data_IF_819834475428
#
_entry.id   IF_819834475428
#
_cell.length_a   1.000
_cell.length_b   1.000
_cell.length_c   1.000
_cell.angle_alpha   90.00
_cell.angle_beta   90.00
_cell.angle_gamma   90.00
#
_symmetry.space_group_name_H-M   'P 1'
#
loop_
_entity.id
_entity.type
_entity.pdbx_description
1 polymer ?
#
# COMPACT_ATOMS: atom_id res chain seq x y z
N UNK A 1 22.25 -14.66 1.39
CA UNK A 1 21.87 -14.81 0.48
C UNK A 1 22.74 -14.13 -0.57
N UNK A 2 23.24 -15.06 -1.65
CA UNK A 2 23.54 -13.35 -3.02
C UNK A 2 22.97 -12.97 -3.89
N UNK A 3 22.74 -11.61 -4.26
CA UNK A 3 21.60 -11.13 -4.94
C UNK A 3 20.93 -11.06 -6.10
N UNK A 4 21.77 -11.70 -6.79
CA UNK A 4 21.42 -12.55 -8.48
C UNK A 4 20.69 -13.77 -7.76
N UNK A 5 20.93 -14.50 -6.95
CA UNK A 5 19.58 -15.31 -6.33
C UNK A 5 18.59 -14.70 -5.69
N UNK A 6 18.81 -13.56 -5.07
CA UNK A 6 17.52 -12.99 -4.68
C UNK A 6 16.61 -12.86 -5.68
N UNK A 7 17.06 -11.92 -6.42
CA UNK A 7 16.43 -11.57 -7.90
C UNK A 7 15.55 -12.18 -8.75
N UNK A 8 16.29 -13.85 -8.65
CA UNK A 8 15.85 -15.07 -9.64
C UNK A 8 14.37 -15.49 -8.82
N UNK A 9 14.21 -15.55 -7.59
CA UNK A 9 13.32 -15.74 -6.73
C UNK A 9 12.74 -14.58 -6.69
N UNK A 10 12.39 -13.23 -6.81
CA UNK A 10 11.63 -11.98 -6.92
C UNK A 10 10.92 -12.37 -8.06
N UNK A 11 11.91 -12.47 -9.68
CA UNK A 11 11.33 -12.79 -10.91
C UNK A 11 9.75 -13.99 -10.45
N UNK A 12 10.55 -14.73 -10.05
CA UNK A 12 9.21 -15.80 -10.13
C UNK A 12 8.18 -15.80 -9.13
N UNK A 13 8.57 -14.89 -8.06
CA UNK A 13 7.25 -14.08 -7.26
C UNK A 13 6.51 -13.02 -8.09
N UNK A 14 7.29 -12.39 -8.99
CA UNK A 14 6.80 -11.79 -9.80
C UNK A 14 5.68 -12.17 -10.86
N UNK A 15 5.93 -13.29 -11.20
CA UNK A 15 4.98 -14.01 -12.38
C UNK A 15 4.53 -14.46 -12.19
N UNK A 16 4.52 -15.11 -10.51
CA UNK A 16 3.42 -16.02 -10.19
C UNK A 16 2.20 -15.04 -9.48
N UNK A 17 2.59 -13.70 -9.04
CA UNK A 17 1.56 -12.89 -8.38
C UNK A 17 0.73 -12.29 -10.15
N UNK A 18 1.37 -11.95 -11.01
CA UNK A 18 0.94 -11.75 -12.51
C UNK A 18 -0.31 -12.54 -12.62
N UNK A 19 -0.15 -14.06 -12.37
CA UNK A 19 -1.25 -14.99 -12.57
C UNK A 19 -2.26 -14.70 -11.81
N UNK A 20 -2.02 -14.48 -10.39
CA UNK A 20 -3.12 -14.31 -9.73
C UNK A 20 -4.07 -12.20 -9.85
N UNK A 21 -3.09 -11.73 -10.45
CA UNK A 21 -3.84 -10.30 -10.12
C UNK A 21 -3.26 -9.77 -12.04
N UNK A 22 -3.81 -10.03 -12.79
CA UNK A 22 -3.97 -9.10 -13.75
C UNK A 22 -3.57 -7.62 -14.00
N UNK A 23 -3.02 -7.54 -14.68
CA UNK A 23 -2.69 -5.59 -14.81
C UNK A 23 -2.31 -5.57 -13.27
N UNK A 24 -1.56 -6.22 -13.14
CA UNK A 24 -0.95 -5.59 -11.95
C UNK A 24 0.26 -4.65 -12.26
N UNK A 25 0.97 -4.31 -13.52
CA UNK A 25 2.01 -3.63 -13.91
C UNK A 25 0.79 -2.59 -14.18
N UNK A 26 0.17 -2.39 -15.05
CA UNK A 26 -0.97 -0.80 -14.86
C UNK A 26 -1.73 -0.55 -13.37
N UNK A 27 -1.50 -1.19 -12.63
CA UNK A 27 -2.61 -0.81 -11.41
C UNK A 27 -0.48 -0.04 -10.45
N UNK A 28 0.24 -0.58 -10.69
CA UNK A 28 1.51 -0.07 -9.96
C UNK A 28 1.86 1.21 -10.61
N UNK A 29 1.91 1.47 -12.18
CA UNK A 29 1.49 2.30 -12.60
C UNK A 29 0.49 3.61 -12.39
N UNK A 30 -0.67 2.91 -12.45
CA UNK A 30 -1.46 4.21 -11.67
C UNK A 30 -1.23 4.79 -10.33
N UNK A 31 -0.43 4.05 -9.48
CA UNK A 31 -0.50 4.07 -8.10
C UNK A 31 0.76 4.87 -8.06
N UNK A 32 1.82 4.62 -8.97
CA UNK A 32 2.77 5.76 -8.80
C UNK A 32 2.59 6.88 -9.86
N UNK A 33 1.70 6.89 -10.30
CA UNK A 33 1.68 8.40 -11.32
C UNK A 33 0.96 8.90 -9.94
N UNK A 34 0.11 8.46 -8.84
CA UNK A 34 -1.00 8.92 -8.02
C UNK A 34 0.11 9.34 -6.79
N UNK A 35 0.90 8.86 -6.72
CA UNK A 35 2.14 9.46 -5.17
C UNK A 35 2.95 10.55 -5.92
N UNK A 36 3.79 10.44 -7.45
CA UNK A 36 3.77 11.78 -7.95
C UNK A 36 3.23 13.08 -8.39
N UNK A 37 1.77 12.87 -8.52
CA UNK A 37 1.00 13.96 -8.51
C UNK A 37 0.41 14.45 -6.92
N UNK A 38 -0.32 13.21 -6.33
CA UNK A 38 -0.45 13.98 -5.05
C UNK A 38 0.20 14.45 -4.23
N UNK A 39 1.96 13.95 -4.60
CA UNK A 39 2.45 14.57 -3.47
C UNK A 39 3.38 15.93 -4.04
N UNK A 40 3.80 16.25 -5.41
CA UNK A 40 4.15 16.90 -6.17
C UNK A 40 5.82 17.28 -5.82
N UNK A 41 6.33 16.13 -5.06
CA UNK A 41 7.68 16.03 -4.15
C UNK A 41 8.95 15.55 -5.67
N UNK A 42 10.06 15.92 -5.88
CA UNK A 42 11.13 15.28 -6.15
C UNK A 42 11.56 14.24 -5.10
N UNK A 43 11.14 14.12 -4.04
CA UNK A 43 12.40 13.37 -2.95
C UNK A 43 10.81 12.96 -1.56
N UNK A 44 9.55 12.31 -2.13
CA UNK A 44 8.95 12.05 -1.75
C UNK A 44 9.47 10.99 0.19
N UNK A 45 8.88 11.09 1.13
CA UNK A 45 8.65 9.63 2.21
C UNK A 45 7.63 9.02 1.47
N UNK A 46 7.86 7.77 1.45
CA UNK A 46 6.85 6.53 0.76
C UNK A 46 7.14 5.70 1.94
N UNK A 47 6.00 4.90 2.42
CA UNK A 47 5.63 3.82 3.18
C UNK A 47 5.09 2.70 2.32
N UNK A 48 6.12 1.67 1.90
CA UNK A 48 4.95 0.48 1.13
C UNK A 48 4.74 -0.34 2.08
N UNK A 49 3.82 -0.65 2.57
CA UNK A 49 2.75 -1.00 3.08
C UNK A 49 2.42 -2.71 2.90
N UNK A 50 3.20 -3.64 3.52
CA UNK A 50 3.06 -5.04 2.90
C UNK A 50 3.98 -5.37 1.55
N UNK A 51 5.20 -4.92 1.88
CA UNK A 51 6.51 -4.21 0.81
C UNK A 51 6.08 -5.97 0.31
N UNK A 52 5.65 -6.81 0.86
CA UNK A 52 6.85 -8.31 0.49
C UNK A 52 8.45 -8.44 0.03
N UNK A 53 8.99 -8.33 -1.24
CA UNK A 53 10.00 -8.56 -1.47
C UNK A 53 10.55 -6.77 -2.01
N UNK A 54 9.43 -6.30 -1.86
CA UNK A 54 9.45 -4.62 -2.69
C UNK A 54 9.65 -4.61 -4.02
N UNK A 55 8.27 -5.55 -4.33
CA UNK A 55 8.36 -4.92 -5.95
C UNK A 55 7.71 -3.82 -6.61
N UNK A 56 6.78 -3.59 -5.34
CA UNK A 56 6.58 -1.82 -5.77
C UNK A 56 7.47 -0.96 -5.66
N UNK A 57 8.17 -0.85 -4.39
CA UNK A 57 8.54 -0.46 -3.52
C UNK A 57 10.09 0.12 -5.12
N UNK A 58 10.38 -1.05 -5.27
CA UNK A 58 11.66 -0.59 -6.27
C UNK A 58 11.22 -0.03 -7.75
N UNK A 59 10.10 -0.38 -8.33
CA UNK A 59 9.33 0.37 -9.41
C UNK A 59 9.21 1.67 -9.34
N UNK A 60 8.90 2.02 -7.85
CA UNK A 60 8.40 3.74 -7.56
C UNK A 60 9.87 4.29 -7.65
N UNK A 61 11.08 3.82 -6.81
CA UNK A 61 12.69 4.27 -6.43
C UNK A 61 13.15 4.62 -8.49
N UNK A 62 12.57 3.52 -9.54
CA UNK A 62 12.72 3.65 -11.23
C UNK A 62 12.11 4.98 -11.64
N UNK A 63 10.71 5.39 -11.19
CA UNK A 63 10.54 6.47 -11.68
C UNK A 63 10.40 8.14 -11.02
N UNK A 64 10.72 7.34 -9.50
CA UNK A 64 11.15 8.66 -8.62
C UNK A 64 12.32 8.27 -7.77
N UNK A 65 13.19 9.22 -8.49
CA UNK A 65 14.75 8.65 -8.26
C UNK A 65 15.12 9.08 -6.63
N UNK A 66 14.46 10.27 -6.44
CA UNK A 66 14.74 11.03 -5.24
C UNK A 66 13.74 10.43 -3.93
N UNK A 67 12.98 9.39 -4.52
CA UNK A 67 12.33 8.88 -3.28
C UNK A 67 12.91 8.40 -2.26
N UNK A 68 12.58 8.21 -0.76
CA UNK A 68 12.93 7.47 0.11
C UNK A 68 11.82 6.26 0.40
N UNK A 69 12.27 5.38 0.42
CA UNK A 69 11.03 4.06 0.25
C UNK A 69 11.45 3.28 2.05
N UNK A 70 10.52 2.64 2.60
CA UNK A 70 10.45 1.72 3.71
C UNK A 70 9.39 0.93 3.18
N UNK A 71 10.00 0.23 3.28
CA UNK A 71 9.16 -1.33 3.10
C UNK A 71 9.12 -1.84 4.20
N UNK A 72 7.62 -2.35 4.53
CA UNK A 72 7.09 -2.46 5.88
C UNK A 72 6.34 -3.88 5.56
N UNK A 73 7.00 -4.91 6.06
CA UNK A 73 6.36 -5.97 6.09
C UNK A 73 6.57 -7.35 7.62
N UNK A 74 5.50 -7.82 7.56
CA UNK A 74 5.98 -9.63 8.70
C UNK A 74 6.83 -10.48 8.02
N UNK A 75 6.67 -10.31 6.88
CA UNK A 75 7.42 -11.93 6.16
C UNK A 75 8.93 -12.07 6.44
N UNK A 76 9.52 -13.06 7.06
CA UNK A 76 11.04 -13.06 6.99
C UNK A 76 11.76 -13.74 5.79
N UNK A 77 11.11 -14.23 4.97
CA UNK A 77 11.36 -14.44 3.68
C UNK A 77 11.75 -13.80 2.65
N UNK A 78 10.43 -13.00 2.32
CA UNK A 78 10.42 -11.99 1.53
C UNK A 78 11.07 -10.40 1.50
N UNK A 79 11.07 -10.44 3.09
CA UNK A 79 12.11 -9.31 3.67
C UNK A 79 13.73 -9.80 3.33
N UNK A 80 13.85 -10.87 3.73
CA UNK A 80 15.05 -11.65 3.23
C UNK A 80 15.60 -11.14 1.75
N UNK A 81 14.94 -11.68 0.75
CA UNK A 81 14.84 -11.68 -0.74
C UNK A 81 15.01 -10.03 -1.09
N UNK A 82 14.19 -9.23 -0.51
CA UNK A 82 14.41 -7.97 -0.87
C UNK A 82 15.81 -6.82 -0.31
N UNK A 83 15.78 -7.05 0.73
CA UNK A 83 17.18 -6.86 1.53
C UNK A 83 18.46 -7.63 0.42
N UNK A 84 18.63 -8.76 -0.33
CA UNK A 84 19.30 -9.06 -0.61
C UNK A 84 19.65 -8.87 -2.24
N UNK A 85 18.53 -7.95 -2.82
CA UNK A 85 18.12 -8.34 -4.38
C UNK A 85 18.42 -6.47 -4.15
N UNK A 86 17.96 -5.79 -3.66
CA UNK A 86 17.65 -4.49 -3.67
C UNK A 86 18.73 -3.24 -3.07
N UNK A 87 19.66 -4.50 -1.86
CA UNK A 87 20.46 -3.67 -1.22
C UNK A 87 20.12 -2.14 0.04
N UNK A 88 20.65 -1.35 -0.43
CA UNK A 88 19.96 0.05 0.65
C UNK A 88 19.08 0.85 0.19
N UNK A 89 18.55 0.58 -1.30
CA UNK A 89 18.01 1.71 -2.16
C UNK A 89 16.79 1.31 -1.18
N UNK A 90 15.71 0.48 -1.08
CA UNK A 90 14.98 0.16 -0.23
C UNK A 90 15.00 0.15 1.66
N UNK A 91 14.67 0.89 2.41
CA UNK A 91 14.51 0.12 3.91
C UNK A 91 13.41 -0.74 4.10
N UNK A 92 14.23 -1.52 4.21
CA UNK A 92 13.23 -2.86 4.98
C UNK A 92 13.09 -2.92 6.41
N UNK A 93 11.95 -3.12 7.09
CA UNK A 93 11.49 -3.08 8.20
C UNK A 93 10.83 -4.24 8.57
N UNK A 94 11.08 -5.04 9.54
CA UNK A 94 10.54 -6.39 9.93
C UNK A 94 9.27 -5.70 11.20
N UNK A 95 8.05 -5.55 10.63
CA UNK A 95 6.57 -4.96 11.04
C UNK A 95 5.83 -5.62 11.03
N UNK A 96 4.68 -6.06 12.12
CA UNK A 96 3.46 -6.12 11.88
C UNK A 96 2.44 -5.59 12.30
N UNK A 97 1.57 -5.76 11.29
CA UNK A 97 0.15 -4.08 11.03
C UNK A 97 -0.58 -4.96 11.76
N UNK A 98 -0.52 -5.99 12.68
CA UNK A 98 -1.43 -6.05 13.87
C UNK A 98 -1.18 -5.40 15.50
N UNK A 99 -0.13 -5.48 14.86
CA UNK A 99 0.72 -4.66 16.07
C UNK A 99 0.17 -3.11 16.24
N UNK A 100 -0.59 -2.72 17.45
CA UNK A 100 -1.03 -1.53 17.32
C UNK A 100 0.25 -0.09 17.67
N UNK A 101 1.61 -0.43 17.79
CA UNK A 101 2.82 0.00 18.25
C UNK A 101 3.89 0.13 16.97
N UNK A 102 2.90 -1.11 15.41
CA UNK A 102 4.22 -0.23 14.78
C UNK A 102 4.58 1.13 14.39
N UNK A 103 3.99 2.47 14.74
CA UNK A 103 5.01 3.62 13.98
C UNK A 103 6.01 3.58 14.54
N UNK A 104 5.94 3.39 16.11
CA UNK A 104 7.16 3.62 16.32
C UNK A 104 8.33 2.83 16.38
N UNK A 105 8.36 1.41 15.17
CA UNK A 105 9.42 1.02 15.24
C UNK A 105 9.48 1.50 13.89
N UNK A 106 9.22 2.95 12.86
CA UNK A 106 9.42 2.89 11.70
C UNK A 106 10.86 3.63 11.67
N UNK A 107 11.82 3.92 11.12
CA UNK A 107 13.35 4.06 11.03
C UNK A 107 13.43 5.63 10.54
N UNK A 108 12.35 6.41 10.96
CA UNK A 108 12.39 8.04 10.26
C UNK A 108 11.64 8.58 11.20
N UNK A 109 11.81 9.84 11.00
CA UNK A 109 12.09 10.76 12.36
C UNK A 109 10.38 12.15 12.17
N UNK A 110 10.22 12.04 10.75
CA UNK A 110 9.29 13.06 9.95
C UNK A 110 8.24 11.91 9.75
N UNK A 111 6.83 12.86 9.75
CA UNK A 111 5.29 12.02 9.08
C UNK A 111 5.88 11.43 7.04
N UNK A 112 5.05 10.64 6.55
CA UNK A 112 5.32 10.29 5.63
C UNK A 112 4.49 10.88 4.26
N UNK A 113 5.10 11.20 3.38
CA UNK A 113 4.16 12.26 2.15
C UNK A 113 3.26 11.11 1.52
N UNK A 114 3.62 9.91 1.30
CA UNK A 114 2.23 9.04 1.06
C UNK A 114 2.74 7.32 1.59
N UNK A 115 1.73 6.55 1.77
CA UNK A 115 1.96 5.34 1.64
C UNK A 115 1.19 4.39 0.88
N UNK A 116 1.91 3.58 0.00
CA UNK A 116 0.93 2.51 -0.62
C UNK A 116 0.75 1.22 0.02
N UNK A 117 0.16 0.45 -0.72
CA UNK A 117 -0.02 -1.17 -0.61
C UNK A 117 -0.69 -1.62 -1.59
N UNK A 118 -0.17 -3.19 -1.80
CA UNK A 118 -0.66 -4.16 -3.07
C UNK A 118 -1.08 -5.23 -2.66
N UNK A 119 -2.16 -5.92 -2.68
CA UNK A 119 -2.34 -6.89 -2.00
C UNK A 119 -1.60 -7.92 -0.91
N UNK A 120 -1.80 -6.76 -0.12
CA UNK A 120 -1.57 -7.31 1.13
C UNK A 120 -2.35 -7.02 2.51
N UNK A 121 -3.20 -5.92 2.82
CA UNK A 121 -4.50 -5.61 3.74
C UNK A 121 -5.72 -7.03 3.96
N UNK A 122 -5.59 -7.60 2.57
CA UNK A 122 -6.50 -8.56 2.42
C UNK A 122 -6.28 -9.96 3.71
N UNK A 123 -4.88 -9.34 4.06
CA UNK A 123 -4.40 -10.70 5.27
C UNK A 123 -5.16 -10.29 6.42
N UNK A 124 -5.36 -8.74 7.19
CA UNK A 124 -5.91 -8.30 7.80
C UNK A 124 -7.53 -8.97 8.39
N UNK A 125 -7.77 -9.20 9.53
CA UNK A 125 -8.88 -9.02 10.16
C UNK A 125 -9.64 -7.63 9.66
N UNK A 126 -10.86 -7.52 9.94
CA UNK A 126 -11.51 -6.33 9.73
C UNK A 126 -11.35 -5.38 10.84
N UNK A 127 -10.83 -5.87 12.45
CA UNK A 127 -10.80 -5.13 13.55
C UNK A 127 -9.39 -4.63 13.28
N UNK A 128 -8.59 -5.82 12.94
CA UNK A 128 -6.95 -5.22 12.42
C UNK A 128 -6.76 -3.69 11.55
N UNK A 129 -7.68 -4.22 10.51
CA UNK A 129 -7.98 -3.33 9.23
C UNK A 129 -8.01 -1.52 9.87
N UNK A 130 -8.87 -1.63 10.57
CA UNK A 130 -9.67 -0.18 11.06
C UNK A 130 -8.65 -0.23 12.21
N UNK A 131 -8.14 -0.97 13.39
CA UNK A 131 -6.86 -0.10 14.19
C UNK A 131 -5.68 0.41 12.97
N UNK A 132 -5.20 -0.34 12.07
CA UNK A 132 -4.23 -0.69 11.10
C UNK A 132 -4.88 1.02 10.45
N UNK A 133 -5.53 1.60 9.89
CA UNK A 133 -6.47 2.81 9.32
C UNK A 133 -6.13 3.91 10.59
N UNK A 134 -6.41 3.74 11.31
CA UNK A 134 -6.40 5.20 12.69
C UNK A 134 -4.49 5.24 12.58
N UNK A 135 -4.24 4.25 12.92
CA UNK A 135 -1.99 4.65 12.93
C UNK A 135 -1.63 5.28 11.92
N UNK A 136 -2.02 4.60 10.90
CA UNK A 136 -1.98 5.00 9.10
C UNK A 136 -2.18 6.58 9.23
N UNK A 137 -3.10 7.49 9.57
CA UNK A 137 -3.43 8.34 9.97
C UNK A 137 -3.00 9.38 10.60
N UNK A 138 -2.01 8.95 11.56
CA UNK A 138 -1.12 9.33 12.44
C UNK A 138 0.25 9.73 11.97
N UNK A 139 0.95 9.14 11.12
CA UNK A 139 2.19 8.46 10.57
C UNK A 139 1.91 9.50 9.53
N UNK A 140 1.00 9.74 8.61
CA UNK A 140 1.05 10.03 7.20
C UNK A 140 0.94 11.99 7.71
N UNK A 141 1.60 12.63 6.66
CA UNK A 141 1.46 14.53 7.00
C UNK A 141 -0.02 14.61 7.23
N UNK A 142 -0.04 15.99 7.06
CA UNK A 142 -1.37 16.69 6.60
C UNK A 142 -1.66 17.00 5.35
N UNK A 143 -2.63 16.88 4.02
CA UNK A 143 -2.65 16.29 3.11
C UNK A 143 -2.03 15.05 2.28
N UNK A 144 -1.21 13.89 3.19
CA UNK A 144 -0.38 12.60 2.79
C UNK A 144 -1.50 11.90 1.81
N UNK A 145 -1.09 10.97 1.09
CA UNK A 145 -2.08 9.87 0.68
C UNK A 145 -1.80 8.21 0.65
N UNK A 146 -2.91 7.93 0.98
CA UNK A 146 -2.96 6.55 0.93
C UNK A 146 -3.32 5.95 -0.22
N UNK A 147 -2.72 5.05 -0.50
CA UNK A 147 -3.37 4.59 -1.47
C UNK A 147 -3.29 3.10 -1.99
N UNK A 148 -4.26 2.05 -2.21
CA UNK A 148 -4.25 0.65 -1.55
C UNK A 148 -4.89 -0.32 -2.92
N UNK A 149 -4.12 -0.88 -3.41
CA UNK A 149 -4.43 -1.78 -4.66
C UNK A 149 -4.28 -2.92 -4.50
N UNK A 150 -5.76 -3.36 -4.22
CA UNK A 150 -6.39 -5.39 -3.89
C UNK A 150 -7.82 -5.10 -4.52
N UNK A 151 -8.18 -6.89 -4.60
CA UNK A 151 -9.65 -6.87 -4.90
C UNK A 151 -10.27 -6.51 -3.90
N UNK A 152 -10.77 -5.64 -4.02
CA UNK A 152 -11.97 -4.93 -3.22
C UNK A 152 -13.60 -5.16 -4.07
N UNK A 153 -14.34 -5.99 -3.31
CA UNK A 153 -15.22 -6.29 -3.66
C UNK A 153 -16.47 -5.98 -3.54
N UNK A 154 -17.34 -5.36 -4.16
CA UNK A 154 -19.09 -5.04 -3.69
C UNK A 154 -20.24 -6.38 -2.60
N UNK A 155 -19.90 -4.93 -2.18
CA UNK A 155 -20.88 -5.52 -0.44
C UNK A 155 -22.64 -6.95 -1.29
N UNK A 156 -22.37 -7.91 -1.30
CA UNK A 156 -23.35 -8.60 -1.94
C UNK A 156 -24.92 -8.18 -1.11
N UNK A 157 -24.62 -7.66 0.26
CA UNK A 157 -25.93 -7.35 0.92
C UNK A 157 -26.86 -6.20 0.23
N UNK A 158 -25.68 -5.40 0.02
CA UNK A 158 -26.52 -3.78 -0.45
C UNK A 158 -26.26 -3.51 -1.83
N UNK A 159 -25.27 -4.59 -2.60
CA UNK A 159 -25.14 -4.25 -4.03
C UNK A 159 -25.03 -5.67 -4.92
N UNK A 160 -26.37 -6.92 -5.04
CA UNK A 160 -25.65 -8.04 -4.97
C UNK A 160 -25.53 -8.30 -7.01
N UNK A 161 -26.66 -7.75 -7.32
CA UNK A 161 -26.02 -7.44 -8.67
C UNK A 161 -24.67 -7.11 -9.40
N UNK A 162 -24.59 -5.98 -8.65
CA UNK A 162 -22.30 -5.50 -8.89
C UNK A 162 -21.85 -6.81 -8.31
N UNK A 163 -22.05 -7.21 -6.84
CA UNK A 163 -21.06 -7.93 -6.69
C UNK A 163 -20.95 -9.38 -7.45
N UNK A 164 -22.53 -9.68 -7.82
CA UNK A 164 -22.40 -10.61 -8.84
C UNK A 164 -21.36 -10.45 -10.12
N UNK A 165 -21.66 -9.89 -10.67
CA UNK A 165 -21.07 -9.02 -11.92
C UNK A 165 -19.58 -8.97 -11.73
N UNK A 166 -19.42 -8.52 -10.92
CA UNK A 166 -17.85 -8.05 -10.44
C UNK A 166 -17.16 -9.69 -10.41
N UNK A 167 -17.74 -10.29 -9.87
CA UNK A 167 -17.18 -12.29 -9.91
C UNK A 167 -16.87 -12.62 -11.20
N UNK A 168 -17.91 -12.64 -12.07
CA UNK A 168 -18.22 -13.15 -13.24
C UNK A 168 -17.29 -12.32 -13.96
N UNK A 169 -16.48 -11.34 -14.42
CA UNK A 169 -16.04 -10.25 -15.27
C UNK A 169 -14.49 -11.05 -14.90
N UNK A 170 -14.67 -11.09 -13.53
CA UNK A 170 -12.89 -11.87 -13.19
C UNK A 170 -12.82 -13.10 -13.58
N UNK A 171 -13.59 -13.98 -13.36
CA UNK A 171 -13.68 -15.75 -13.84
C UNK A 171 -13.27 -15.16 -15.22
N UNK A 172 -14.51 -14.44 -16.00
CA UNK A 172 -14.30 -14.51 -17.71
C UNK A 172 -12.91 -13.97 -17.70
N UNK A 173 -12.65 -12.96 -17.57
CA UNK A 173 -10.81 -12.88 -17.45
C UNK A 173 -9.90 -13.78 -17.49
N UNK A 174 -9.85 -13.96 -16.47
CA UNK A 174 -8.80 -15.18 -15.98
C UNK A 174 -9.07 -16.40 -16.94
N UNK A 175 -10.12 -16.69 -17.17
CA UNK A 175 -10.57 -18.23 -18.43
C UNK A 175 -9.57 -17.55 -19.43
N UNK A 176 -9.61 -16.06 -20.01
CA UNK A 176 -9.32 -15.77 -21.27
C UNK A 176 -7.46 -15.03 -21.17
N UNK A 177 -6.98 -15.35 -20.34
CA UNK A 177 -5.57 -14.94 -20.19
C UNK A 177 -4.54 -16.39 -19.67
N UNK A 178 -5.20 -16.95 -19.03
CA UNK A 178 -4.98 -17.99 -18.55
C UNK A 178 -5.23 -19.68 -18.83
N UNK A 179 -5.20 -19.98 -19.97
CA UNK A 179 -5.34 -21.41 -20.19
C UNK A 179 -5.20 -22.60 -19.18
N UNK A 180 -5.74 -23.37 -18.86
CA UNK A 180 -4.96 -24.18 -17.58
C UNK A 180 -3.84 -24.44 -18.08
N UNK A 181 -3.06 -24.67 -17.29
CA UNK A 181 -2.07 -25.17 -16.70
C UNK A 181 -0.66 -24.10 -17.18
N UNK A 182 -0.61 -22.45 -17.01
CA UNK A 182 0.61 -21.52 -16.93
C UNK A 182 0.59 -20.90 -16.16
N UNK A 183 1.82 -21.06 -15.32
CA UNK A 183 2.56 -20.46 -14.18
C UNK A 183 3.03 -21.00 -13.12
N UNK A 184 3.95 -20.61 -12.37
CA UNK A 184 4.21 -20.80 -10.86
C UNK A 184 2.94 -20.47 -9.83
N UNK A 185 2.12 -21.56 -9.44
CA UNK A 185 1.36 -20.94 -8.58
C UNK A 185 1.75 -20.86 -7.22
N UNK A 186 0.88 -19.50 -6.14
CA UNK A 186 1.43 -19.17 -5.09
C UNK A 186 1.85 -20.64 -4.13
N UNK A 187 1.10 -21.62 -3.90
CA UNK A 187 1.94 -22.66 -3.37
C UNK A 187 2.78 -23.26 -3.86
N UNK A 188 2.78 -23.57 -4.79
CA UNK A 188 4.34 -24.18 -6.10
C UNK A 188 5.47 -22.80 -5.49
N UNK A 189 4.97 -22.25 -5.34
CA UNK A 189 6.39 -20.94 -4.93
C UNK A 189 6.88 -21.33 -3.23
N UNK A 190 6.06 -21.32 -2.30
CA UNK A 190 6.10 -21.34 -1.01
C UNK A 190 7.05 -22.77 -0.97
N UNK A 191 6.03 -24.17 -1.45
CA UNK A 191 7.00 -25.31 -1.63
C UNK A 191 8.41 -25.44 -2.01
N UNK A 192 8.67 -24.46 -2.85
CA UNK A 192 9.70 -24.42 -3.78
C UNK A 192 10.97 -23.55 -2.80
N UNK A 193 10.62 -22.56 -2.40
CA UNK A 193 11.16 -21.55 -0.99
C UNK A 193 11.22 -22.72 0.29
N UNK A 194 10.34 -23.61 0.62
CA UNK A 194 10.56 -24.36 2.00
C UNK A 194 11.16 -25.67 1.07
N UNK A 195 11.42 -25.63 0.35
CA UNK A 195 12.65 -27.01 -0.14
C UNK A 195 13.89 -26.61 -0.01
N UNK A 196 13.94 -25.01 -0.69
CA UNK A 196 15.67 -24.20 -0.72
C UNK A 196 16.43 -24.52 0.32
N UNK A 197 17.58 -24.84 0.87
CA UNK A 197 18.24 -24.63 1.71
C UNK A 197 18.91 -23.43 2.47
N UNK A 198 18.58 -22.56 1.51
CA UNK A 198 18.61 -21.23 2.01
C UNK A 198 17.82 -20.54 2.95
N UNK A 199 16.62 -21.03 2.39
CA UNK A 199 15.58 -20.17 2.22
C UNK A 199 14.52 -20.84 3.48
N UNK A 200 14.63 -22.49 3.70
CA UNK A 200 14.25 -23.36 4.99
C UNK A 200 13.90 -22.73 6.25
N UNK A 201 15.24 -21.92 6.67
CA UNK A 201 15.28 -21.44 8.19
C UNK A 201 13.86 -20.60 8.35
N UNK A 202 14.24 -19.11 7.03
CA UNK A 202 13.00 -18.62 7.23
C UNK A 202 12.00 -19.00 6.96
N UNK A 203 11.28 -19.78 6.30
CA UNK A 203 10.17 -20.33 6.04
C UNK A 203 9.57 -20.69 7.35
N UNK A 204 10.68 -21.60 8.31
CA UNK A 204 10.65 -21.85 9.48
C UNK A 204 9.93 -21.05 10.60
N UNK A 205 11.09 -19.98 10.36
CA UNK A 205 10.69 -18.41 11.36
C UNK A 205 9.36 -17.92 10.66
N UNK A 206 8.53 -17.77 9.71
CA UNK A 206 7.28 -17.31 8.64
C UNK A 206 6.03 -18.19 9.39
N UNK A 207 6.09 -19.85 9.76
CA UNK A 207 5.62 -20.72 10.04
C UNK A 207 5.55 -20.60 11.67
N UNK A 208 6.22 -20.17 12.22
CA UNK A 208 6.18 -19.79 13.97
C UNK A 208 5.97 -18.55 14.26
N UNK A 209 6.03 -17.47 13.44
CA UNK A 209 5.24 -16.12 13.62
C UNK A 209 3.47 -16.07 12.93
N UNK A 210 3.27 -17.16 12.33
CA UNK A 210 1.87 -17.50 12.30
C UNK A 210 1.51 -16.13 10.48
N UNK A 211 2.68 -15.96 9.99
CA UNK A 211 2.32 -14.92 9.33
C UNK A 211 1.61 -15.46 7.74
N UNK A 212 0.43 -15.17 7.83
CA UNK A 212 -0.32 -15.61 6.52
C UNK A 212 -1.39 -16.85 7.23
N UNK A 213 -1.50 -17.10 8.38
CA UNK A 213 -2.65 -18.56 8.81
C UNK A 213 -3.99 -17.66 8.88
N UNK A 214 -4.19 -16.58 8.91
CA UNK A 214 -5.91 -16.33 8.96
C UNK A 214 -5.93 -15.66 7.75
N UNK A 215 -5.51 -16.18 6.75
CA UNK A 215 -5.98 -16.07 5.46
C UNK A 215 -6.93 -17.37 4.74
N UNK A 216 -7.09 -18.56 5.45
CA UNK A 216 -8.28 -19.60 5.35
C UNK A 216 -9.39 -18.87 6.13
N UNK A 217 -9.76 -18.10 6.55
CA UNK A 217 -10.59 -17.98 7.76
C UNK A 217 -11.61 -16.27 7.58
N UNK A 218 -10.70 -15.68 6.73
CA UNK A 218 -11.42 -14.35 6.43
C UNK A 218 -11.83 -14.10 5.03
N UNK A 219 -13.08 -13.84 5.55
CA UNK A 219 -14.35 -13.22 4.22
C UNK A 219 -13.54 -12.04 3.77
N UNK A 220 -13.30 -12.10 2.24
CA UNK A 220 -12.51 -10.92 1.47
C UNK A 220 -12.93 -9.60 2.31
N UNK A 221 -12.09 -8.91 2.42
CA UNK A 221 -13.01 -7.58 3.22
C UNK A 221 -13.32 -6.75 2.63
N UNK A 222 -14.70 -6.01 2.48
CA UNK A 222 -15.11 -5.59 1.43
C UNK A 222 -14.94 -3.96 1.01
N UNK A 223 -15.01 -3.57 -0.05
CA UNK A 223 -14.88 -1.87 -0.57
C UNK A 223 -15.16 -0.62 0.24
N UNK A 224 -16.96 -1.88 0.72
CA UNK A 224 -17.31 -0.86 2.10
C UNK A 224 -16.28 -0.09 3.16
N UNK A 225 -16.21 -1.62 3.70
CA UNK A 225 -15.66 -1.27 4.43
C UNK A 225 -14.07 -1.23 5.28
N UNK A 226 -13.09 -1.11 3.78
CA UNK A 226 -12.07 0.10 3.28
C UNK A 226 -12.26 1.35 3.72
N UNK A 227 -13.61 1.95 2.57
CA UNK A 227 -14.15 3.39 2.99
C UNK A 227 -14.60 4.02 3.67
N UNK A 228 -15.23 3.21 4.59
CA UNK A 228 -15.75 3.44 5.99
C UNK A 228 -14.92 3.34 7.31
N UNK A 229 -13.77 2.49 6.94
CA UNK A 229 -12.57 2.39 7.84
C UNK A 229 -11.70 3.48 7.85
N UNK A 230 -11.36 3.79 6.56
CA UNK A 230 -10.53 5.44 6.40
C UNK A 230 -11.48 6.77 6.45
N UNK A 231 -12.52 6.55 6.39
CA UNK A 231 -13.26 7.90 6.86
C UNK A 231 -13.18 8.12 8.09
N UNK A 232 -13.51 7.12 8.58
CA UNK A 232 -13.57 6.72 10.69
C UNK A 232 -12.20 7.29 10.99
N UNK A 233 -10.97 6.92 10.32
CA UNK A 233 -9.84 7.65 10.49
C UNK A 233 -9.51 8.90 10.53
N UNK A 234 -10.64 9.37 9.67
CA UNK A 234 -9.73 10.92 9.58
C UNK A 234 -9.82 11.15 7.85
N UNK A 235 -9.27 10.32 7.40
CA UNK A 235 -9.32 10.52 5.39
C UNK A 235 -10.24 10.97 5.24
N UNK A 236 -10.41 12.51 4.67
CA UNK A 236 -11.73 13.54 3.97
C UNK A 236 -12.01 12.77 2.79
N UNK A 237 -11.27 12.64 1.78
CA UNK A 237 -11.43 12.16 1.01
C UNK A 237 -11.11 10.37 0.11
N UNK A 238 -11.92 9.76 0.06
CA UNK A 238 -12.09 8.42 -0.19
C UNK A 238 -13.00 8.00 -1.17
N UNK A 239 -11.81 7.46 -2.63
CA UNK A 239 -12.42 7.09 -3.27
C UNK A 239 -11.48 5.96 -4.62
N UNK A 240 -12.00 5.51 -5.76
CA UNK A 240 -10.96 4.87 -6.53
C UNK A 240 -10.80 5.63 -7.49
N UNK A 241 -9.17 5.29 -8.25
CA UNK A 241 -8.80 6.18 -9.43
C UNK A 241 -8.51 4.89 -10.30
N UNK A 242 -8.44 3.71 -10.48
CA UNK A 242 -8.11 2.72 -11.28
C UNK A 242 -9.56 1.23 -10.47
N UNK A 243 -9.76 0.99 -12.10
CA UNK A 243 -10.39 -0.15 -11.71
C UNK A 243 -10.91 -1.20 -13.04
N UNK A 244 -10.46 -2.20 -12.86
CA UNK A 244 -10.84 -3.62 -13.54
C UNK A 244 -11.27 -4.78 -12.65
N UNK A 245 -12.45 -4.91 -13.25
CA UNK A 245 -13.22 -5.83 -11.77
C UNK A 245 -13.38 -5.31 -11.00
N UNK A 246 -13.29 -6.46 -10.07
CA UNK A 246 -12.82 -6.37 -8.40
C UNK A 246 -11.26 -5.82 -8.11
N UNK A 247 -10.55 -5.80 -9.10
CA UNK A 247 -9.26 -5.08 -9.22
C UNK A 247 -9.28 -3.59 -9.34
N UNK A 248 -8.82 -2.86 -7.51
CA UNK A 248 -9.10 -1.58 -7.62
C UNK A 248 -8.34 -1.17 -6.69
N UNK A 249 -7.77 0.22 -7.66
CA UNK A 249 -6.61 1.15 -6.55
C UNK A 249 -7.69 2.31 -5.68
N UNK A 250 -7.61 1.98 -4.41
CA UNK A 250 -8.74 2.77 -3.84
C UNK A 250 -7.10 4.08 -3.09
N UNK A 251 -7.95 4.79 -3.55
CA UNK A 251 -7.18 6.28 -2.54
C UNK A 251 -7.92 6.83 -1.92
N UNK A 252 -7.01 7.19 -0.60
CA UNK A 252 -7.70 8.13 0.44
C UNK A 252 -6.60 9.47 0.80
N UNK A 253 -7.66 10.38 1.14
CA UNK A 253 -6.45 11.80 1.49
C UNK A 253 -6.79 12.16 2.78
N UNK A 254 -5.63 12.50 3.31
CA UNK A 254 -5.39 12.70 4.76
C UNK A 254 -5.45 14.36 4.77
N UNK A 255 -6.87 15.03 4.89
CA UNK A 255 -6.70 16.02 5.38
C UNK A 255 -5.86 17.26 6.18
N UNK A 256 -5.56 18.17 5.71
CA UNK A 256 -4.85 19.38 6.14
C UNK A 256 -5.30 20.06 7.19
N UNK A 257 -5.23 20.08 8.25
CA UNK A 257 -6.22 20.60 9.33
C UNK A 257 -6.27 21.87 9.12
N UNK A 258 -7.27 22.91 8.96
CA UNK A 258 -8.01 23.88 8.44
C UNK A 258 -7.43 24.68 9.06
N UNK A 259 -6.56 25.74 8.02
CA UNK A 259 -5.57 26.87 8.67
C UNK A 259 -6.03 27.81 8.89
N UNK A 260 -6.13 28.02 10.10
CA UNK A 260 -7.30 29.38 10.81
C UNK A 260 -6.45 30.57 10.08
N UNK A 261 -7.75 31.27 9.64
CA UNK A 261 -7.29 32.41 8.68
C UNK A 261 -6.56 33.36 9.74
N UNK A 262 -5.55 33.82 8.46
CA UNK A 262 -4.60 34.60 9.53
C UNK A 262 -5.83 35.66 9.70
N UNK A 263 -5.40 36.10 11.09
CA UNK A 263 -5.95 37.25 11.57
C UNK A 263 -5.40 38.60 10.47
N UNK A 264 -6.32 39.41 10.00
CA UNK A 264 -6.46 40.39 9.23
C UNK A 264 -5.22 41.32 10.24
N UNK A 265 -4.30 41.65 9.58
CA UNK A 265 -3.18 42.79 10.60
C UNK A 265 -4.16 43.89 10.72
N UNK A 266 -4.52 44.39 11.65
CA UNK A 266 -4.99 45.81 11.50
C UNK A 266 -4.79 46.91 10.65
N UNK A 267 -5.48 47.33 9.86
CA UNK A 267 -4.32 48.33 8.47
C UNK A 267 -4.62 49.64 9.61
N UNK A 268 -2.87 49.97 9.70
CA UNK A 268 -2.63 51.20 10.18
C UNK A 268 -2.83 52.45 9.34
N UNK A 269 -3.79 53.12 10.52
CA UNK A 269 -4.53 53.93 9.78
C UNK A 269 -3.29 55.18 9.40
N UNK A 270 -3.48 55.47 8.24
CA UNK A 270 -2.44 56.81 7.62
C UNK A 270 -3.59 57.94 7.94
N UNK A 271 -2.72 58.50 9.17
CA UNK A 271 -3.34 59.73 9.42
C UNK A 271 -3.20 60.58 8.32
N UNK A 272 -3.97 61.28 7.85
CA UNK A 272 -4.06 62.56 6.76
C UNK A 272 -3.78 63.81 7.51
N UNK A 273 -2.62 64.49 7.02
CA UNK A 273 -2.45 65.80 7.56
C UNK A 273 -3.44 66.98 6.91
N UNK A 274 -3.57 67.09 8.16
CA UNK A 274 -4.66 68.24 7.98
C UNK A 274 -4.12 69.52 7.03
N UNK A 275 -4.78 69.84 5.93
CA UNK A 275 -4.25 71.21 5.31
C UNK A 275 -5.32 72.95 6.23
N UNK A 276 -3.82 73.45 6.31
CA UNK A 276 -4.26 74.60 7.62
C UNK A 276 -4.56 75.70 6.47
N UNK A 277 -5.73 76.73 6.43
CA UNK A 277 -6.10 77.62 5.59
C UNK A 277 -5.11 79.14 5.63
N UNK A 278 -4.97 79.36 4.52
CA UNK A 278 -4.86 80.83 4.32
C UNK A 278 -5.43 81.09 2.84
#
# INVERSE_FOLDING_TARGET
MHATVARQWIERWDRQQEVSLPEREDRFIALIDAVQEATGMADPLVLDVGCGPGSLGIRLLERLPGATVIGIDADPVTLALGRAAHGDRITFTSIDLRDPGWPSRLPVDRPADAAVSTTALHWLTEDALRAFYRTLADVLRPGGVFLNGDHLHENPGTAPVLARLGRALNELEDQRRFPVGHGESWTGWWDSVTADPALAPLAAERAALNVGADHSSSEAILLSVHVDALRAAGFAEVGTLWQRGANRLLCAIRLAPPTRPRAASPLSGRAIPGGGAR
#
